data_IF_312706241068
#
_entry.id   IF_312706241068
#
_cell.length_a   1.000
_cell.length_b   1.000
_cell.length_c   1.000
_cell.angle_alpha   90.00
_cell.angle_beta   90.00
_cell.angle_gamma   90.00
#
_symmetry.space_group_name_H-M   'P 1'
#
loop_
_entity.id
_entity.type
_entity.pdbx_description
1 polymer ?
#
# COMPACT_ATOMS: atom_id res chain seq x y z
N UNK A 1 17.67 -15.85 -17.74
CA UNK A 1 16.92 -14.31 -17.99
C UNK A 1 16.89 -13.34 -17.09
N UNK A 2 18.14 -12.03 -16.75
CA UNK A 2 18.44 -11.28 -15.85
C UNK A 2 17.35 -10.81 -15.20
N UNK A 3 17.25 -10.42 -14.31
CA UNK A 3 15.60 -9.73 -13.95
C UNK A 3 16.38 -8.30 -13.60
N UNK A 4 16.82 -7.43 -14.57
CA UNK A 4 17.31 -6.30 -14.30
C UNK A 4 16.26 -5.40 -13.36
N UNK A 5 15.80 -5.46 -12.12
CA UNK A 5 15.21 -4.72 -11.51
C UNK A 5 15.70 -3.73 -10.69
N UNK A 6 15.53 -2.74 -10.46
CA UNK A 6 15.89 -1.82 -9.34
C UNK A 6 15.46 -1.87 -7.88
N UNK A 7 15.74 -2.00 -6.82
CA UNK A 7 15.03 -2.04 -5.52
C UNK A 7 14.98 -0.25 -5.29
N UNK A 8 14.25 0.59 -5.34
CA UNK A 8 14.05 2.00 -4.53
C UNK A 8 13.46 1.95 -3.17
N UNK A 9 13.64 2.97 -2.55
CA UNK A 9 12.99 3.69 -1.28
C UNK A 9 12.37 4.58 -0.87
N UNK A 10 10.96 5.22 -1.02
CA UNK A 10 10.46 6.16 -0.86
C UNK A 10 10.02 6.39 0.35
N UNK A 11 10.38 7.65 0.24
CA UNK A 11 9.87 8.24 2.12
C UNK A 11 8.29 8.91 2.07
N UNK A 12 7.58 8.87 2.71
CA UNK A 12 6.60 9.60 3.18
C UNK A 12 6.82 10.28 4.67
N UNK A 13 7.01 11.30 4.52
CA UNK A 13 6.92 12.21 5.71
C UNK A 13 5.54 12.39 6.77
N UNK A 14 5.82 12.52 7.92
CA UNK A 14 4.67 12.72 8.49
C UNK A 14 3.48 14.31 8.14
N UNK A 15 4.22 14.91 7.50
CA UNK A 15 3.98 15.84 7.14
C UNK A 15 3.05 15.54 5.43
N UNK A 16 3.84 14.68 4.53
CA UNK A 16 3.13 14.04 3.19
C UNK A 16 1.85 13.22 3.90
N UNK A 17 1.97 12.42 4.70
CA UNK A 17 0.86 11.61 5.43
C UNK A 17 -0.38 12.18 5.44
N UNK A 18 -0.23 13.05 6.50
CA UNK A 18 -0.81 14.43 6.87
C UNK A 18 -2.14 15.06 5.77
N UNK A 19 -1.10 15.60 4.83
CA UNK A 19 -1.59 16.43 3.37
C UNK A 19 -2.43 15.25 3.07
N UNK A 20 -2.10 13.89 2.61
CA UNK A 20 -2.80 12.70 2.37
C UNK A 20 -4.20 13.03 2.81
N UNK A 21 -4.44 12.70 4.35
CA UNK A 21 -5.07 12.45 4.72
C UNK A 21 -6.42 14.04 4.71
N UNK A 22 -5.63 14.63 4.94
CA UNK A 22 -6.62 16.23 4.77
C UNK A 22 -7.00 16.67 3.06
N UNK A 23 -6.21 16.08 2.27
CA UNK A 23 -6.74 16.01 0.71
C UNK A 23 -8.31 14.78 0.74
N UNK A 24 -7.94 13.69 1.22
CA UNK A 24 -8.89 12.98 1.22
C UNK A 24 -10.30 13.42 1.74
N UNK A 25 -9.74 14.11 2.72
CA UNK A 25 -11.25 14.80 4.31
C UNK A 25 -12.22 15.76 3.24
N UNK A 26 -11.19 16.49 2.61
CA UNK A 26 -11.66 17.64 1.76
C UNK A 26 -12.69 16.56 0.11
N UNK A 27 -11.45 15.77 -0.35
CA UNK A 27 -12.38 15.38 -1.44
C UNK A 27 -13.99 14.66 -1.16
N UNK A 28 -14.00 13.89 0.27
CA UNK A 28 -15.35 13.18 0.74
C UNK A 28 -15.94 14.12 0.91
N UNK A 29 -16.15 15.46 1.58
CA UNK A 29 -16.84 16.04 1.56
C UNK A 29 -17.67 16.77 0.28
N UNK A 30 -17.20 17.13 -0.79
CA UNK A 30 -16.99 18.10 -2.50
C UNK A 30 -17.84 16.51 -2.63
N UNK A 31 -17.73 15.02 -2.56
CA UNK A 31 -18.12 14.12 -3.18
C UNK A 31 -19.47 13.71 -2.46
N UNK A 32 -20.29 14.17 -1.50
CA UNK A 32 -20.90 14.13 -0.37
C UNK A 32 -20.82 12.54 -0.20
N UNK A 33 -19.84 12.30 0.28
CA UNK A 33 -19.21 10.51 0.66
C UNK A 33 -19.08 10.54 2.46
N UNK A 34 -19.43 9.79 2.66
CA UNK A 34 -18.49 9.60 4.44
C UNK A 34 -17.31 9.80 4.47
N UNK A 35 -16.55 9.87 5.31
CA UNK A 35 -14.98 9.97 4.89
C UNK A 35 -14.30 9.04 5.61
N UNK A 36 -13.64 7.90 4.66
CA UNK A 36 -13.21 6.85 4.75
C UNK A 36 -11.99 7.01 5.51
N UNK A 37 -11.61 5.70 6.83
CA UNK A 37 -11.13 5.72 8.23
C UNK A 37 -9.57 5.71 7.24
N UNK A 38 -9.09 7.12 7.37
CA UNK A 38 -7.60 7.07 6.78
C UNK A 38 -6.79 7.07 7.60
N UNK A 39 -6.48 5.74 8.05
CA UNK A 39 -4.83 5.58 9.05
C UNK A 39 -3.68 6.07 7.91
N UNK A 40 -2.74 6.66 8.80
CA UNK A 40 -1.32 6.44 8.46
C UNK A 40 -1.21 5.56 7.22
N UNK A 41 -1.13 4.02 7.92
CA UNK A 41 -0.90 2.85 6.52
C UNK A 41 -2.21 3.40 5.57
N UNK A 42 -2.82 3.02 5.70
CA UNK A 42 -4.27 3.51 4.74
C UNK A 42 -3.27 4.62 3.56
N UNK A 43 -3.03 5.98 4.29
CA UNK A 43 -2.34 6.93 3.33
C UNK A 43 -1.77 7.04 2.74
N UNK A 44 -0.48 6.27 3.31
CA UNK A 44 0.69 5.65 2.03
C UNK A 44 0.09 4.21 1.39
N UNK A 45 -0.20 3.53 1.32
CA UNK A 45 -0.77 2.22 0.92
C UNK A 45 -1.87 3.42 -0.34
N UNK A 46 -2.31 3.78 -0.15
CA UNK A 46 -3.26 4.37 -1.46
C UNK A 46 -2.55 5.31 -2.21
N UNK A 47 -2.16 6.05 -1.74
CA UNK A 47 -0.85 6.97 -2.31
C UNK A 47 -0.02 6.27 -3.33
N UNK A 48 0.85 6.00 -2.78
CA UNK A 48 1.79 4.35 -3.65
C UNK A 48 1.15 3.61 -4.86
N UNK A 49 0.15 3.10 -4.45
CA UNK A 49 -1.00 2.18 -4.98
C UNK A 49 -1.34 3.29 -6.70
N UNK A 50 -1.73 4.35 -6.22
CA UNK A 50 -2.23 5.42 -7.60
C UNK A 50 -1.14 5.64 -8.05
N UNK A 51 0.07 6.21 -7.79
CA UNK A 51 1.18 6.38 -8.34
C UNK A 51 1.81 5.13 -9.19
N UNK A 52 1.92 4.26 -8.40
CA UNK A 52 2.13 2.96 -9.09
C UNK A 52 1.08 2.60 -10.35
N UNK A 53 -0.03 2.39 -9.99
CA UNK A 53 -1.09 2.17 -11.26
C UNK A 53 -0.47 3.95 -12.48
N UNK A 54 -0.40 4.38 -12.11
CA UNK A 54 -0.33 5.74 -13.08
C UNK A 54 1.09 5.58 -13.79
N UNK A 55 1.77 4.81 -12.88
CA UNK A 55 3.83 4.57 -13.91
C UNK A 55 3.43 3.36 -14.41
N UNK A 56 2.31 2.83 -14.30
CA UNK A 56 2.08 1.46 -15.51
C UNK A 56 2.34 2.23 -16.85
N UNK A 57 3.07 1.47 -17.72
CA UNK A 57 3.03 1.40 -19.62
C UNK A 57 1.29 1.37 -20.04
N UNK A 58 0.92 1.98 -20.91
CA UNK A 58 -0.30 1.83 -21.63
C UNK A 58 -0.55 0.65 -22.41
N UNK A 59 0.50 0.27 -22.84
CA UNK A 59 0.43 -1.41 -23.52
C UNK A 59 0.03 -2.38 -22.91
N UNK A 60 0.07 -2.43 -20.80
CA UNK A 60 -0.11 -2.79 -20.24
C UNK A 60 -1.70 -2.99 -19.65
N UNK A 61 -1.96 -1.37 -20.29
CA UNK A 61 -2.80 -0.90 -19.94
C UNK A 61 -4.69 -1.50 -20.73
N UNK A 62 -4.12 -1.39 -22.00
CA UNK A 62 -4.90 -1.73 -23.17
C UNK A 62 -4.63 -3.92 -23.17
N UNK A 63 -4.15 -4.15 -22.70
CA UNK A 63 -4.62 -6.02 -22.48
C UNK A 63 -5.28 -6.20 -20.60
N UNK A 64 -5.20 -4.81 -19.59
CA UNK A 64 -5.80 -4.95 -18.80
C UNK A 64 -7.49 -4.51 -18.58
N UNK A 65 -8.05 -5.71 -17.66
CA UNK A 65 -9.59 -5.46 -17.37
C UNK A 65 -9.13 -4.51 -16.27
N UNK A 66 -10.41 -3.81 -15.94
CA UNK A 66 -10.67 -2.30 -15.97
C UNK A 66 -10.16 -1.95 -14.36
N UNK A 67 -10.35 -3.22 -13.96
CA UNK A 67 -10.26 -3.51 -12.20
C UNK A 67 -8.45 -3.85 -11.97
N UNK A 68 -7.56 -2.51 -11.17
CA UNK A 68 -6.88 -3.11 -10.37
C UNK A 68 -6.94 -3.62 -8.94
N UNK A 69 -5.70 -4.21 -8.14
CA UNK A 69 -6.48 -4.81 -6.86
C UNK A 69 -5.13 -4.84 -6.12
N UNK A 70 -4.97 -4.30 -4.47
CA UNK A 70 -4.56 -4.05 -3.60
C UNK A 70 -4.25 -5.26 -3.14
N UNK A 71 -3.27 -6.76 -2.29
CA UNK A 71 -3.66 -7.18 -1.37
C UNK A 71 -2.68 -6.40 -0.07
N UNK A 72 -3.21 -6.83 0.98
CA UNK A 72 -2.21 -6.51 2.22
C UNK A 72 -2.50 -7.71 3.16
N UNK A 73 -1.44 -8.26 3.62
CA UNK A 73 -1.32 -9.15 4.40
C UNK A 73 -1.55 -9.03 5.98
N UNK A 74 -2.69 -9.48 6.58
CA UNK A 74 -3.24 -9.81 7.88
C UNK A 74 -2.90 -10.93 8.64
N UNK A 75 -2.23 -10.55 10.24
CA UNK A 75 -2.09 -11.62 10.90
C UNK A 75 -3.94 -11.83 11.47
N UNK A 76 -4.39 -13.10 11.51
CA UNK A 76 -5.57 -13.38 11.83
C UNK A 76 -5.69 -14.29 13.13
N UNK A 77 -4.66 -14.26 14.31
CA UNK A 77 -4.81 -14.91 14.95
C UNK A 77 -5.62 -14.59 16.20
N UNK A 78 -5.27 -13.20 16.32
CA UNK A 78 -7.00 -12.28 17.48
C UNK A 78 -7.98 -12.13 16.79
N UNK A 79 -7.88 -13.28 15.37
CA UNK A 79 -9.34 -12.61 15.08
C UNK A 79 -10.05 -13.94 14.48
N UNK A 80 -9.28 -15.25 14.82
CA UNK A 80 -9.77 -16.66 14.61
C UNK A 80 -10.95 -16.67 15.44
N UNK A 81 -12.36 -17.56 15.05
CA UNK A 81 -13.53 -17.31 16.06
C UNK A 81 -13.85 -19.10 16.15
N UNK A 82 -14.24 -19.73 16.95
CA UNK A 82 -14.37 -19.53 18.73
C UNK A 82 -13.36 -19.30 18.82
N UNK A 83 -12.57 -19.25 19.36
CA UNK A 83 -10.94 -19.45 19.70
C UNK A 83 -9.55 -18.92 19.03
N UNK A 84 -9.21 -17.64 19.40
CA UNK A 84 -8.39 -16.61 19.05
C UNK A 84 -6.83 -17.64 19.36
N UNK A 85 -5.88 -17.43 18.24
CA UNK A 85 -4.88 -18.43 18.40
C UNK A 85 -3.67 -17.42 18.89
N UNK A 86 -3.22 -17.90 20.52
CA UNK A 86 -2.24 -17.56 20.69
C UNK A 86 -1.02 -16.75 20.27
N UNK A 87 -0.34 -15.65 20.57
CA UNK A 87 0.57 -14.49 19.69
C UNK A 87 1.84 -16.02 19.88
N UNK A 88 2.05 -16.57 20.94
CA UNK A 88 3.32 -17.60 20.66
C UNK A 88 2.90 -18.50 19.96
N UNK A 89 1.64 -19.12 19.24
CA UNK A 89 1.43 -20.07 18.22
C UNK A 89 2.55 -20.10 16.89
N UNK A 90 3.46 -20.58 16.64
CA UNK A 90 4.55 -20.46 15.68
C UNK A 90 4.52 -20.81 14.08
N UNK A 91 3.15 -21.05 13.97
CA UNK A 91 2.50 -21.69 12.72
C UNK A 91 2.40 -20.20 12.13
N UNK A 92 2.00 -20.28 10.77
CA UNK A 92 1.63 -19.16 9.80
C UNK A 92 0.18 -19.03 10.13
N UNK A 93 -0.34 -17.78 10.42
CA UNK A 93 -1.68 -17.25 10.67
C UNK A 93 -1.79 -15.76 9.65
N UNK A 94 -1.56 -15.84 8.74
CA UNK A 94 -1.41 -14.81 7.89
C UNK A 94 -2.38 -14.85 6.48
N UNK A 95 -3.17 -14.48 6.40
CA UNK A 95 -3.75 -14.31 5.01
C UNK A 95 -3.84 -12.75 4.78
N UNK A 96 -4.14 -12.61 3.25
CA UNK A 96 -4.25 -11.67 2.19
C UNK A 96 -5.99 -11.18 2.92
N UNK A 97 -6.02 -9.58 2.81
CA UNK A 97 -7.23 -8.88 2.66
C UNK A 97 -6.50 -8.19 1.06
N UNK A 98 -8.12 -8.29 0.28
CA UNK A 98 -7.93 -7.87 -1.10
C UNK A 98 -8.79 -6.43 -1.32
N UNK A 99 -8.79 -6.17 -1.84
CA UNK A 99 -9.95 -4.84 -2.83
C UNK A 99 -9.23 -4.59 -3.93
N UNK A 100 -10.54 -4.47 -4.78
CA UNK A 100 -10.37 -3.82 -6.25
C UNK A 100 -11.10 -2.66 -6.49
N UNK A 101 -9.95 -1.42 -7.36
CA UNK A 101 -10.66 -0.48 -7.72
C UNK A 101 -10.48 -0.06 -9.06
N UNK A 102 -12.14 0.36 -9.84
CA UNK A 102 -11.63 0.96 -11.07
C UNK A 102 -10.13 1.88 -11.77
N UNK A 103 -9.42 0.93 -12.47
CA UNK A 103 -8.10 1.73 -12.57
C UNK A 103 -7.94 2.93 -13.30
N UNK A 104 -9.10 3.39 -14.36
CA UNK A 104 -9.61 4.79 -14.75
C UNK A 104 -9.50 5.38 -13.17
N UNK A 105 -10.51 5.81 -12.44
CA UNK A 105 -10.80 6.52 -11.20
C UNK A 105 -9.20 6.33 -10.26
N UNK A 106 -9.01 4.99 -10.30
CA UNK A 106 -7.78 5.41 -9.45
C UNK A 106 -6.43 6.00 -10.01
N UNK A 107 -6.02 6.21 -11.28
CA UNK A 107 -4.85 7.22 -11.94
C UNK A 107 -5.47 7.94 -12.24
N UNK A 108 -6.99 8.88 -11.93
CA UNK A 108 -7.45 10.04 -12.03
C UNK A 108 -6.14 10.93 -11.35
N UNK A 109 -5.88 11.89 -11.73
CA UNK A 109 -5.13 13.52 -10.72
C UNK A 109 -5.79 14.12 -9.37
N UNK A 110 -4.68 14.31 -8.91
CA UNK A 110 -5.53 14.95 -7.42
C UNK A 110 -5.91 14.12 -6.68
N UNK A 111 -6.95 14.88 -6.08
CA UNK A 111 -7.58 14.70 -4.90
C UNK A 111 -8.64 13.59 -5.23
N UNK A 112 -9.51 13.12 -6.38
CA UNK A 112 -10.60 12.00 -6.72
C UNK A 112 -9.85 10.80 -6.92
N UNK A 113 -8.55 10.49 -7.88
CA UNK A 113 -8.20 9.29 -7.76
C UNK A 113 -7.85 9.06 -5.81
N UNK A 114 -7.10 9.74 -5.26
CA UNK A 114 -6.79 9.49 -4.36
C UNK A 114 -7.77 9.06 -3.19
N UNK A 115 -8.80 9.84 -3.39
CA UNK A 115 -10.22 9.47 -2.43
C UNK A 115 -10.13 7.94 -2.91
N UNK A 116 -10.75 7.83 -3.75
CA UNK A 116 -11.02 6.56 -4.16
C UNK A 116 -9.97 5.21 -4.00
N UNK A 117 -8.75 5.65 -3.97
CA UNK A 117 -7.69 4.68 -3.20
C UNK A 117 -8.01 4.30 -2.15
N UNK A 118 -7.94 5.62 -1.17
CA UNK A 118 -8.52 5.53 0.38
C UNK A 118 -9.50 4.77 0.84
N UNK A 119 -10.52 4.91 -0.03
CA UNK A 119 -11.85 4.40 0.08
C UNK A 119 -11.42 2.91 -0.03
N UNK A 120 -11.45 2.31 -0.83
CA UNK A 120 -10.93 1.01 -1.01
C UNK A 120 -10.02 0.28 -0.11
N UNK A 121 -8.91 0.82 -0.18
CA UNK A 121 -7.81 0.33 1.25
C UNK A 121 -8.47 0.21 2.53
N UNK A 122 -9.27 1.79 2.46
CA UNK A 122 -9.83 1.42 4.18
C UNK A 122 -10.98 0.91 4.12
N UNK A 123 -11.42 0.13 3.31
CA UNK A 123 -12.54 -0.64 3.03
C UNK A 123 -12.15 -2.17 3.22
N UNK A 124 -11.01 -2.35 2.79
CA UNK A 124 -10.45 -3.68 2.93
C UNK A 124 -9.86 -3.82 4.33
N UNK A 125 -9.21 -3.11 4.86
CA UNK A 125 -8.89 -2.87 6.35
C UNK A 125 -10.05 -2.68 6.92
N UNK A 126 -11.32 -2.68 7.18
CA UNK A 126 -12.40 -2.44 7.66
C UNK A 126 -13.15 -3.77 7.24
N UNK A 127 -12.86 -4.43 6.29
CA UNK A 127 -13.54 -5.72 6.36
C UNK A 127 -12.84 -6.73 6.90
N UNK A 128 -11.49 -6.74 7.08
CA UNK A 128 -10.72 -7.27 8.15
C UNK A 128 -10.98 -7.03 9.18
N UNK A 129 -11.32 -6.37 9.96
CA UNK A 129 -11.46 -5.98 11.48
C UNK A 129 -12.90 -6.63 11.73
N UNK A 130 -13.90 -6.51 10.61
CA UNK A 130 -15.14 -6.61 11.32
C UNK A 130 -15.70 -8.19 10.94
N UNK A 131 -15.41 -8.81 10.03
CA UNK A 131 -15.53 -10.07 9.04
C UNK A 131 -15.29 -11.32 9.91
N UNK A 132 -13.83 -11.26 10.35
CA UNK A 132 -13.39 -12.21 11.36
C UNK A 132 -12.84 -13.09 10.50
N UNK A 133 -12.17 -14.01 10.47
CA UNK A 133 -11.71 -14.87 9.39
C UNK A 133 -12.53 -15.80 8.07
N UNK A 134 -12.41 -15.17 7.14
CA UNK A 134 -13.22 -16.14 6.14
C UNK A 134 -12.58 -17.17 6.20
N UNK A 135 -12.67 -18.06 4.94
CA UNK A 135 -12.97 -19.23 4.59
C UNK A 135 -11.35 -19.37 3.80
N UNK A 136 -10.69 -20.25 3.70
CA UNK A 136 -9.23 -20.27 3.03
C UNK A 136 -9.82 -20.58 1.47
N UNK A 137 -11.12 -20.84 0.99
CA UNK A 137 -11.45 -21.28 -0.27
C UNK A 137 -11.87 -19.69 -0.92
N UNK A 138 -12.77 -18.85 -0.36
CA UNK A 138 -12.83 -17.49 -0.47
C UNK A 138 -11.96 -16.48 -1.01
N UNK A 139 -10.53 -17.22 -0.16
CA UNK A 139 -9.43 -16.17 -0.15
C UNK A 139 -8.85 -16.58 -1.81
N UNK A 140 -8.87 -18.12 -2.00
CA UNK A 140 -8.06 -18.74 -3.06
C UNK A 140 -9.09 -17.94 -4.49
N UNK A 141 -10.24 -17.94 -4.23
CA UNK A 141 -11.16 -17.09 -5.24
C UNK A 141 -11.06 -15.60 -5.46
N UNK A 142 -10.25 -15.19 -4.19
CA UNK A 142 -10.31 -13.24 -4.72
C UNK A 142 -8.83 -13.75 -5.20
N UNK A 143 -7.81 -14.29 -4.46
CA UNK A 143 -6.42 -14.18 -5.43
C UNK A 143 -6.39 -14.45 -6.34
N UNK A 144 -7.31 -15.79 -7.03
CA UNK A 144 -7.30 -15.94 -7.96
C UNK A 144 -7.74 -14.97 -9.27
N UNK A 145 -9.08 -14.19 -8.81
CA UNK A 145 -9.60 -12.96 -9.68
C UNK A 145 -8.60 -11.73 -9.64
N UNK A 146 -7.93 -11.55 -9.16
CA UNK A 146 -6.81 -10.78 -9.01
C UNK A 146 -5.84 -10.86 -9.63
N UNK A 147 -5.09 -12.49 -9.90
CA UNK A 147 -3.82 -12.36 -10.33
C UNK A 147 -4.54 -12.31 -12.16
N UNK A 148 -5.67 -13.00 -12.19
CA UNK A 148 -5.99 -13.21 -13.69
C UNK A 148 -6.72 -11.48 -14.34
N UNK A 149 -6.82 -10.88 -13.34
CA UNK A 149 -7.42 -9.14 -13.79
C UNK A 149 -6.54 -8.79 -14.08
N UNK A 150 -6.26 -8.60 -15.93
CA UNK A 150 -5.23 -7.45 -16.15
C UNK A 150 -4.81 -6.23 -15.64
N UNK A 151 -5.57 -5.35 -15.36
CA UNK A 151 -5.04 -4.62 -14.27
C UNK A 151 -4.14 -4.88 -13.25
N UNK A 152 -3.80 -6.12 -12.95
CA UNK A 152 -2.59 -6.44 -11.74
C UNK A 152 -3.22 -6.13 -10.83
N UNK A 153 -2.08 -6.79 -9.93
CA UNK A 153 -2.14 -6.70 -8.69
C UNK A 153 -0.77 -6.27 -7.91
N UNK A 154 -1.28 -5.27 -6.85
CA UNK A 154 -0.11 -4.80 -5.92
C UNK A 154 -0.45 -5.14 -4.57
N UNK A 155 0.57 -6.24 -4.24
CA UNK A 155 0.66 -6.77 -2.77
C UNK A 155 1.71 -5.87 -1.60
N UNK A 156 1.56 -5.55 -0.89
CA UNK A 156 2.04 -4.85 0.55
C UNK A 156 2.92 -5.95 1.30
N UNK A 157 3.83 -6.07 1.62
CA UNK A 157 4.39 -6.62 2.35
C UNK A 157 5.44 -5.41 3.44
N UNK A 158 6.06 -6.42 4.69
CA UNK A 158 6.05 -5.69 6.19
C UNK A 158 4.94 -4.80 6.98
N UNK A 159 5.54 -4.26 7.85
CA UNK A 159 4.45 -3.49 8.12
C UNK A 159 4.89 -2.30 9.40
N UNK A 160 4.55 -1.20 9.40
CA UNK A 160 5.64 0.08 10.42
C UNK A 160 5.88 -0.62 11.78
N UNK A 161 4.24 -1.60 12.10
CA UNK A 161 4.60 -2.05 13.50
C UNK A 161 5.62 -2.88 13.92
N UNK A 162 6.34 -3.67 12.95
CA UNK A 162 7.89 -4.45 13.01
C UNK A 162 8.91 -3.56 13.74
N UNK A 163 9.11 -2.56 13.56
CA UNK A 163 9.96 -1.48 14.28
C UNK A 163 11.33 -1.85 14.18
N UNK A 164 11.40 -2.02 12.77
CA UNK A 164 12.80 -3.05 12.06
C UNK A 164 14.17 -1.95 12.51
N UNK A 165 14.21 -0.91 12.64
CA UNK A 165 14.61 0.07 12.76
C UNK A 165 15.74 0.52 14.86
N UNK A 166 14.02 -0.01 15.25
CA UNK A 166 14.98 -0.41 17.07
C UNK A 166 15.45 -1.66 17.49
N UNK A 167 15.86 -2.57 15.99
CA UNK A 167 16.33 -3.77 16.32
C UNK A 167 17.72 -3.66 16.34
N UNK A 168 18.57 -4.03 17.82
CA UNK A 168 20.25 -4.00 17.71
C UNK A 168 20.85 -5.52 18.16
N UNK A 169 21.70 -5.47 17.84
CA UNK A 169 22.41 -7.19 17.32
C UNK A 169 23.35 -6.73 18.35
N UNK A 170 24.30 -5.56 19.14
CA UNK A 170 25.15 -5.01 19.97
C UNK A 170 26.24 -4.65 19.18
N UNK A 171 25.77 -4.07 17.94
CA UNK A 171 26.66 -3.11 17.14
C UNK A 171 25.91 -2.32 16.54
N UNK A 172 24.81 -1.65 17.24
CA UNK A 172 23.74 -0.52 16.60
C UNK A 172 22.59 -0.78 15.99
N UNK A 173 22.11 0.02 16.13
CA UNK A 173 20.72 0.02 14.97
C UNK A 173 21.11 0.34 13.50
N UNK A 174 20.37 -0.60 12.88
CA UNK A 174 20.20 -0.93 11.30
C UNK A 174 20.44 0.58 11.23
N UNK A 175 21.16 0.99 9.72
CA UNK A 175 21.32 2.06 8.78
C UNK A 175 20.13 2.47 7.71
N UNK A 176 19.88 0.75 7.21
CA UNK A 176 18.94 0.80 6.57
C UNK A 176 18.29 -0.50 6.70
N UNK A 177 16.99 -0.66 6.38
CA UNK A 177 16.21 -1.63 6.13
C UNK A 177 15.67 -1.92 4.75
N UNK A 178 16.19 -3.18 4.21
CA UNK A 178 15.11 -3.88 2.64
C UNK A 178 14.29 -5.45 3.08
N UNK A 179 13.33 -5.34 2.54
CA UNK A 179 12.71 -6.61 2.15
C UNK A 179 12.89 -7.24 0.73
N UNK A 180 14.09 -7.73 0.90
CA UNK A 180 15.01 -8.08 -0.65
C UNK A 180 13.55 -8.92 -1.32
N UNK A 181 12.58 -9.84 -0.99
CA UNK A 181 11.78 -10.48 -1.22
C UNK A 181 11.20 -9.95 -1.98
N UNK A 182 10.82 -8.51 -2.43
CA UNK A 182 10.26 -7.81 -3.17
C UNK A 182 10.63 -7.26 -5.06
N UNK A 183 12.05 -7.47 -4.62
CA UNK A 183 12.47 -7.72 -6.07
C UNK A 183 11.94 -8.99 -6.62
N UNK A 184 11.81 -10.00 -5.81
CA UNK A 184 11.16 -11.34 -6.69
C UNK A 184 10.15 -11.39 -7.40
N UNK A 185 8.87 -10.78 -6.14
CA UNK A 185 7.81 -11.28 -5.82
C UNK A 185 6.94 -9.93 -6.90
N UNK A 186 7.60 -8.75 -6.81
CA UNK A 186 7.34 -7.61 -7.50
C UNK A 186 6.11 -7.05 -6.07
N UNK A 187 5.72 -7.03 -4.82
CA UNK A 187 5.38 -6.36 -3.41
C UNK A 187 6.12 -4.95 -3.53
N UNK A 188 5.20 -4.43 -3.04
CA UNK A 188 5.78 -2.92 -1.67
C UNK A 188 5.97 -4.10 -0.65
N UNK A 189 7.06 -3.35 -0.03
CA UNK A 189 7.70 -3.10 0.82
C UNK A 189 6.83 -1.97 2.26
N UNK A 190 6.83 -2.32 3.25
CA UNK A 190 6.39 -0.89 4.12
C UNK A 190 7.23 -1.05 5.50
N UNK A 191 7.65 -0.22 5.84
CA UNK A 191 8.24 -0.21 7.22
C UNK A 191 8.11 1.37 7.80
N UNK A 192 8.09 1.71 9.14
CA UNK A 192 8.16 2.82 9.97
C UNK A 192 9.87 3.65 8.88
N UNK A 193 9.83 5.01 9.12
CA UNK A 193 11.05 5.04 8.65
C UNK A 193 11.87 5.93 9.66
N UNK A 194 13.22 5.91 9.17
CA UNK A 194 14.20 6.11 10.10
C UNK A 194 14.06 7.92 10.30
N UNK A 195 14.68 7.80 11.66
CA UNK A 195 15.13 9.29 12.03
C UNK A 195 14.24 10.32 12.91
N UNK A 196 15.21 11.23 13.21
CA UNK A 196 14.70 11.98 15.16
C UNK A 196 13.95 12.59 14.68
N UNK A 197 13.77 13.32 13.26
CA UNK A 197 12.72 14.41 12.77
C UNK A 197 11.46 13.47 11.73
N UNK A 198 11.93 12.15 11.59
CA UNK A 198 11.00 11.36 11.17
C UNK A 198 9.59 10.63 11.81
N UNK A 199 9.61 11.24 12.38
CA UNK A 199 8.50 10.91 13.85
C UNK A 199 6.97 10.50 12.91
N UNK A 200 6.92 8.95 13.09
CA UNK A 200 5.83 8.32 12.42
C UNK A 200 5.63 8.66 10.62
N UNK A 201 6.57 9.04 10.07
CA UNK A 201 6.46 9.28 8.62
C UNK A 201 6.78 7.52 8.31
N UNK A 202 6.69 6.80 6.87
CA UNK A 202 6.86 5.63 6.06
C UNK A 202 7.80 5.23 5.34
N UNK A 203 8.61 4.33 5.14
CA UNK A 203 9.30 4.14 3.67
C UNK A 203 9.01 3.30 3.27
N UNK A 204 8.30 3.56 1.62
CA UNK A 204 8.13 2.36 1.10
C UNK A 204 8.92 1.47 -0.26
N UNK A 205 9.57 0.68 0.15
CA UNK A 205 10.50 -0.34 -0.88
C UNK A 205 9.85 -0.77 -2.36
N UNK A 206 10.17 -0.60 -3.37
CA UNK A 206 9.27 -0.43 -4.49
C UNK A 206 10.46 -1.60 -5.79
N UNK A 207 9.94 -2.64 -6.35
CA UNK A 207 11.04 -3.50 -7.27
C UNK A 207 10.82 -2.94 -9.11
N UNK A 208 10.67 -2.31 -10.02
CA UNK A 208 10.55 -2.27 -10.67
C UNK A 208 11.91 -2.29 -12.05
N UNK A 209 11.26 -2.45 -13.30
CA UNK A 209 12.15 -2.41 -14.40
C UNK A 209 12.56 -0.72 -14.29
N UNK A 210 14.21 -0.83 -14.95
CA UNK A 210 14.56 1.20 -14.87
C UNK A 210 13.46 2.04 -15.30
N UNK A 211 12.70 1.48 -16.52
CA UNK A 211 11.74 2.32 -17.04
C UNK A 211 10.95 2.68 -16.21
N UNK A 212 10.48 1.75 -15.81
CA UNK A 212 9.40 1.16 -15.05
C UNK A 212 9.25 2.46 -13.42
N UNK A 213 11.02 1.93 -13.05
CA UNK A 213 11.24 3.24 -11.98
C UNK A 213 11.15 4.52 -12.03
N UNK A 214 11.61 4.72 -13.19
CA UNK A 214 11.85 6.13 -13.71
C UNK A 214 10.27 6.90 -13.59
N UNK A 215 9.07 6.29 -14.32
CA UNK A 215 7.87 6.60 -14.52
C UNK A 215 7.48 6.36 -12.99
N UNK A 216 7.47 5.66 -12.26
CA UNK A 216 6.95 5.47 -10.64
C UNK A 216 7.74 6.94 -9.82
N UNK A 217 9.17 6.79 -9.88
CA UNK A 217 9.78 8.46 -9.43
C UNK A 217 9.28 9.15 -9.56
N UNK A 218 8.94 9.73 -10.88
CA UNK A 218 8.04 11.00 -11.49
C UNK A 218 6.96 11.30 -11.27
N UNK A 219 5.53 9.82 -11.07
CA UNK A 219 4.55 10.29 -10.51
C UNK A 219 4.84 10.56 -9.18
N UNK A 220 5.59 9.60 -8.36
CA UNK A 220 5.79 10.07 -7.05
C UNK A 220 5.92 11.67 -6.10
N UNK A 221 7.26 11.75 -7.68
CA UNK A 221 7.39 13.00 -6.80
C UNK A 221 6.64 14.25 -7.44
N UNK A 222 5.57 14.13 -8.44
CA UNK A 222 4.67 15.00 -9.13
C UNK A 222 3.73 15.43 -8.08
N UNK A 223 3.63 13.79 -7.56
CA UNK A 223 2.16 13.95 -6.41
C UNK A 223 2.74 14.47 -5.27
N UNK A 224 3.99 14.28 -4.44
CA UNK A 224 4.78 14.59 -3.72
C UNK A 224 4.03 16.58 -4.02
N UNK A 225 4.51 17.18 -4.98
CA UNK A 225 4.67 18.16 -5.33
C UNK A 225 3.13 19.04 -5.27
N UNK A 226 2.75 18.37 -5.63
CA UNK A 226 0.84 18.60 -5.97
C UNK A 226 0.32 18.81 -4.25
N UNK A 227 0.92 17.77 -3.61
CA UNK A 227 -0.08 18.24 -2.31
C UNK A 227 0.75 18.88 -1.30
N UNK A 228 1.46 19.61 -1.61
CA UNK A 228 2.53 20.87 -1.10
C UNK A 228 2.01 22.06 -1.84
N UNK A 229 1.42 22.27 -3.07
CA UNK A 229 1.21 23.24 -3.83
C UNK A 229 -0.43 23.63 -3.65
N UNK A 230 -1.08 22.86 -3.18
CA UNK A 230 -2.17 23.19 -2.77
C UNK A 230 -2.55 23.12 -1.44
N UNK A 231 -2.89 24.73 -1.00
CA UNK A 231 -3.11 24.90 0.34
C UNK A 231 -4.77 24.67 -0.08
N UNK A 232 -5.25 23.98 1.19
CA UNK A 232 -6.59 22.80 1.64
C UNK A 232 -7.06 24.00 2.19
N UNK A 233 -7.89 25.45 1.39
CA UNK A 233 -8.49 26.41 2.06
C UNK A 233 -9.59 26.24 2.91
#
# INVERSE_FOLDING_TARGET
MSNNKLLATFTLSKQDIQRIKEVVLVASGEARAPPPRCSSLVAALSFIWSCYQRAKDDDEAIRGGNTTYIAIPVNHRSRMKPDPIPNDYFGNCIGPIMQGAPKAQLVAAGASGLLVACTAVAAAIEEAVSSGTRSPELWGKKIREAVMSAGGLLTAAGSPRFRVYDVDFGFGRPAKVEIVSVARTGAMAVAESRGRNAGNGLEVGISLRPDGMRRFQKCFDDAIAWLHQNEIS
#
